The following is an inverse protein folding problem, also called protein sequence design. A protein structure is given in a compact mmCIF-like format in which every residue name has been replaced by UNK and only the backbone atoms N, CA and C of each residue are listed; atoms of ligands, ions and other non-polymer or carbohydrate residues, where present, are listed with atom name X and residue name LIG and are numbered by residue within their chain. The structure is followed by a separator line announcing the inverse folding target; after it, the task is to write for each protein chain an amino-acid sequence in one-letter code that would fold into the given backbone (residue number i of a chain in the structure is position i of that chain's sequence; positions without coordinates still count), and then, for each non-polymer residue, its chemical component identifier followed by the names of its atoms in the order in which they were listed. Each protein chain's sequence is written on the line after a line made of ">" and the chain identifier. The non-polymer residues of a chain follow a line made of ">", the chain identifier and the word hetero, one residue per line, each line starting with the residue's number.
data_IF_024468896655
#
_entry.id   IF_024468896655
#
_cell.length_a   1.000
_cell.length_b   1.000
_cell.length_c   1.000
_cell.angle_alpha   90.00
_cell.angle_beta   90.00
_cell.angle_gamma   90.00
#
_symmetry.space_group_name_H-M   'P 1'
#
loop_
_entity.id
_entity.type
_entity.pdbx_description
1 polymer ?
#
# COMPACT_ATOMS: atom_id res chain seq x y z
N UNK A 1 -33.46 40.93 39.65
CA UNK A 1 -32.99 40.62 38.59
C UNK A 1 -31.95 39.81 38.17
N UNK A 2 -31.88 38.37 38.23
CA UNK A 2 -30.67 37.64 37.87
C UNK A 2 -30.79 37.03 36.49
N UNK A 3 -29.49 37.10 35.55
CA UNK A 3 -29.39 37.37 34.99
C UNK A 3 -28.73 35.94 34.28
N UNK A 4 -28.62 34.83 34.13
CA UNK A 4 -28.48 33.40 34.19
C UNK A 4 -28.12 33.23 32.84
N UNK A 5 -26.60 33.41 32.89
CA UNK A 5 -25.88 33.23 31.51
C UNK A 5 -25.58 31.45 31.12
N UNK A 6 -26.13 30.94 30.25
CA UNK A 6 -25.82 29.26 29.47
C UNK A 6 -25.07 29.47 28.94
N UNK A 7 -23.55 28.73 29.37
CA UNK A 7 -22.29 28.45 28.27
C UNK A 7 -23.06 27.03 27.86
N UNK A 8 -23.02 27.41 26.61
CA UNK A 8 -22.83 26.39 25.27
C UNK A 8 -21.42 25.87 25.36
N UNK A 9 -21.29 24.88 25.77
CA UNK A 9 -19.67 23.87 25.84
C UNK A 9 -20.10 23.34 24.53
N UNK A 10 -19.90 23.82 23.55
CA UNK A 10 -19.34 22.67 22.07
C UNK A 10 -18.92 21.58 22.10
N UNK A 11 -19.33 20.92 22.67
CA UNK A 11 -18.39 19.58 22.20
C UNK A 11 -17.46 19.19 21.16
N UNK A 12 -16.43 19.58 20.49
CA UNK A 12 -15.55 19.24 19.63
C UNK A 12 -15.36 17.69 19.67
N UNK A 13 -16.27 16.88 19.00
CA UNK A 13 -15.85 15.74 18.73
C UNK A 13 -14.95 15.39 17.79
N UNK A 14 -13.80 14.85 17.71
CA UNK A 14 -12.55 14.60 17.04
C UNK A 14 -13.69 13.57 16.00
N UNK A 15 -13.63 14.24 15.05
CA UNK A 15 -13.83 13.36 13.47
C UNK A 15 -12.68 12.11 13.46
N UNK A 16 -12.58 11.05 13.95
CA UNK A 16 -11.81 10.55 13.35
C UNK A 16 -11.78 10.04 12.10
N UNK A 17 -10.91 10.44 11.69
CA UNK A 17 -10.72 10.21 9.85
C UNK A 17 -9.69 9.31 9.47
N UNK A 18 -10.58 7.71 9.71
CA UNK A 18 -9.59 6.68 9.21
C UNK A 18 -9.05 6.58 7.73
N UNK A 19 -7.34 7.71 7.62
CA UNK A 19 -6.97 7.80 6.71
C UNK A 19 -6.41 6.32 6.03
N UNK A 20 -7.49 6.01 4.96
CA UNK A 20 -7.12 5.03 4.48
C UNK A 20 -6.20 5.74 2.58
N UNK A 21 -5.40 5.64 1.99
CA UNK A 21 -5.27 6.03 0.68
C UNK A 21 -6.08 6.47 -0.31
N UNK A 22 -5.57 7.45 -1.26
CA UNK A 22 -6.30 8.46 -1.95
C UNK A 22 -7.74 7.90 -2.10
N UNK A 23 -8.07 6.79 -2.41
CA UNK A 23 -9.14 6.56 -2.39
C UNK A 23 -10.47 6.86 -2.07
N UNK A 24 -10.22 7.39 -1.08
CA UNK A 24 -11.48 7.65 -0.20
C UNK A 24 -11.45 9.61 -0.65
N UNK A 25 -10.25 9.87 -1.26
CA UNK A 25 -10.45 11.01 -2.07
C UNK A 25 -11.50 11.03 -3.28
N UNK A 26 -11.44 10.05 -3.82
CA UNK A 26 -11.84 10.00 -4.95
C UNK A 26 -14.00 8.93 -4.91
N UNK A 27 -13.87 8.11 -4.21
CA UNK A 27 -14.83 7.29 -3.91
C UNK A 27 -15.19 7.25 -2.31
N UNK A 28 -16.70 7.55 -2.37
CA UNK A 28 -17.20 7.52 -1.02
C UNK A 28 -17.97 6.13 -0.99
N UNK A 29 -17.17 5.35 0.38
CA UNK A 29 -17.35 4.13 0.75
C UNK A 29 -18.66 3.89 1.65
N UNK A 30 -19.40 4.83 1.61
CA UNK A 30 -21.13 4.78 2.51
C UNK A 30 -22.30 4.95 0.87
N UNK A 31 -21.56 5.23 -0.38
CA UNK A 31 -22.19 5.49 -1.43
C UNK A 31 -21.91 4.07 -2.54
N UNK A 32 -22.23 2.70 -2.15
CA UNK A 32 -22.41 1.84 -2.93
C UNK A 32 -23.61 1.87 -4.13
N UNK A 33 -23.03 1.59 -4.76
CA UNK A 33 -23.65 1.47 -6.69
C UNK A 33 -23.80 0.23 -7.36
N UNK A 34 -24.64 0.17 -8.37
CA UNK A 34 -23.94 -1.04 -9.28
C UNK A 34 -24.24 -0.37 -10.47
N UNK A 35 -23.34 -0.83 -11.39
CA UNK A 35 -23.29 -0.74 -12.72
C UNK A 35 -23.03 -1.81 -13.98
N UNK A 36 -24.25 -1.87 -14.77
CA UNK A 36 -24.59 -2.80 -15.74
C UNK A 36 -24.08 -2.55 -17.06
N UNK A 37 -23.05 -3.25 -18.02
CA UNK A 37 -23.31 -2.65 -19.26
C UNK A 37 -22.31 -3.97 -19.99
N UNK A 38 -22.38 -3.17 -21.34
CA UNK A 38 -20.71 -3.92 -22.16
C UNK A 38 -19.63 -2.98 -21.69
N UNK A 39 -18.32 -4.02 -21.35
CA UNK A 39 -16.97 -3.90 -20.99
C UNK A 39 -16.51 -3.15 -22.54
N UNK A 40 -16.43 -1.70 -23.06
CA UNK A 40 -15.85 -1.34 -24.02
C UNK A 40 -14.20 -1.45 -24.04
N UNK A 41 -13.38 -1.27 -23.06
CA UNK A 41 -12.02 -0.96 -22.79
C UNK A 41 -11.81 -1.24 -21.16
N UNK A 42 -10.34 -1.98 -21.16
CA UNK A 42 -9.69 -2.45 -20.29
C UNK A 42 -8.45 -1.90 -20.28
N UNK A 43 -8.05 -0.97 -19.45
CA UNK A 43 -6.27 -0.83 -19.11
C UNK A 43 -5.81 -1.37 -18.35
N UNK A 44 -5.16 -2.23 -18.49
CA UNK A 44 -4.56 -3.38 -17.67
C UNK A 44 -2.47 -2.41 -17.27
N UNK A 45 -2.92 -1.99 -16.33
CA UNK A 45 -1.61 -0.94 -15.87
C UNK A 45 -1.88 -0.90 -14.41
N UNK A 46 -0.62 -0.61 -13.65
CA UNK A 46 -0.63 -0.22 -12.28
C UNK A 46 -0.31 1.07 -12.54
N UNK A 47 -1.02 1.90 -11.44
CA UNK A 47 -1.53 1.69 -10.43
C UNK A 47 -2.54 1.30 -10.11
N UNK A 48 -3.35 1.26 -10.70
CA UNK A 48 -5.13 0.62 -10.84
C UNK A 48 -5.55 0.14 -11.99
N UNK A 49 -5.36 -1.39 -12.33
CA UNK A 49 -6.50 -1.44 -13.82
C UNK A 49 -8.02 -0.73 -13.51
N UNK A 50 -8.30 -0.21 -14.98
CA UNK A 50 -9.49 0.44 -15.11
C UNK A 50 -10.50 -0.39 -16.25
N UNK A 51 -11.79 -0.36 -16.35
CA UNK A 51 -12.92 -0.42 -17.10
C UNK A 51 -13.65 0.52 -17.76
N UNK A 52 -13.87 0.43 -18.65
CA UNK A 52 -14.97 1.38 -19.54
C UNK A 52 -16.23 0.16 -19.96
N UNK A 53 -17.00 0.93 -19.15
CA UNK A 53 -18.49 0.01 -19.54
C UNK A 53 -19.48 1.20 -20.25
N UNK A 54 -20.02 1.00 -21.46
CA UNK A 54 -21.05 0.98 -21.69
C UNK A 54 -22.40 0.49 -21.30
N UNK A 55 -23.08 1.49 -20.62
CA UNK A 55 -24.49 1.03 -20.00
C UNK A 55 -25.88 0.95 -21.35
N UNK A 56 -26.79 0.11 -20.98
CA UNK A 56 -28.13 0.34 -21.85
C UNK A 56 -29.22 1.62 -21.91
N UNK A 57 -28.10 2.71 -21.22
CA UNK A 57 -28.81 4.44 -21.75
C UNK A 57 -27.31 4.94 -22.37
N UNK A 58 -26.95 4.69 -22.82
CA UNK A 58 -25.41 4.62 -23.75
C UNK A 58 -24.44 5.91 -23.06
N UNK A 59 -24.75 5.79 -21.84
CA UNK A 59 -23.71 6.66 -20.63
C UNK A 59 -22.48 5.32 -20.68
N UNK A 60 -21.52 6.15 -20.78
CA UNK A 60 -20.00 5.69 -20.55
C UNK A 60 -19.69 5.88 -19.03
N UNK A 61 -19.41 4.97 -18.39
CA UNK A 61 -19.17 4.62 -16.96
C UNK A 61 -17.19 4.15 -16.59
N UNK A 62 -16.54 4.88 -15.84
CA UNK A 62 -15.11 4.24 -15.83
C UNK A 62 -14.83 3.42 -14.20
N UNK A 63 -14.72 2.27 -14.55
CA UNK A 63 -14.48 1.70 -12.85
C UNK A 63 -13.03 1.49 -12.47
N UNK A 64 -12.25 2.14 -11.48
CA UNK A 64 -10.91 1.80 -10.97
C UNK A 64 -11.08 0.68 -10.20
N UNK A 65 -10.30 -0.33 -10.02
CA UNK A 65 -9.62 -1.40 -8.99
C UNK A 65 -8.75 -1.69 -8.64
N UNK A 66 -8.42 -2.66 -8.26
CA UNK A 66 -6.93 -3.48 -7.60
C UNK A 66 -5.87 -3.01 -8.85
N UNK A 67 -4.25 -2.59 -8.13
CA UNK A 67 -3.43 -3.56 -9.00
C UNK A 67 -3.72 -4.26 -10.04
N UNK A 68 -2.64 -4.67 -11.16
CA UNK A 68 -2.72 -5.45 -11.88
C UNK A 68 -1.66 -6.79 -11.14
N UNK A 69 -1.10 -6.28 -10.50
CA UNK A 69 0.09 -7.34 -9.68
C UNK A 69 -0.86 -7.93 -8.43
N UNK A 70 -2.20 -7.28 -8.02
CA UNK A 70 -3.12 -8.24 -7.27
C UNK A 70 -4.07 -9.07 -8.15
N UNK A 71 -4.63 -8.67 -9.05
CA UNK A 71 -5.32 -9.32 -10.08
C UNK A 71 -4.47 -10.70 -10.66
N UNK A 72 -3.50 -10.48 -11.08
CA UNK A 72 -2.85 -11.17 -11.32
C UNK A 72 -2.53 -12.58 -10.16
N UNK A 73 -2.16 -12.26 -9.32
CA UNK A 73 -1.77 -13.54 -8.49
C UNK A 73 -3.66 -13.75 -8.14
N UNK A 74 -4.73 -13.08 -8.41
CA UNK A 74 -5.87 -13.51 -8.03
C UNK A 74 -6.29 -14.90 -9.72
N UNK A 75 -5.46 -14.66 -10.13
CA UNK A 75 -5.82 -15.25 -11.41
C UNK A 75 -6.74 -14.41 -12.87
N UNK A 76 -6.85 -13.57 -12.81
CA UNK A 76 -8.18 -12.58 -13.28
C UNK A 76 -7.69 -11.51 -14.04
N UNK A 77 -6.14 -11.79 -14.82
CA UNK A 77 -6.09 -11.51 -15.77
C UNK A 77 -6.21 -11.50 -17.67
N UNK A 78 -7.56 -12.25 -17.56
CA UNK A 78 -8.09 -12.68 -18.58
C UNK A 78 -9.71 -13.76 -18.46
N UNK A 79 -10.51 -12.52 -17.36
CA UNK A 79 -11.84 -13.24 -17.03
C UNK A 79 -12.71 -12.87 -18.32
N UNK A 80 -12.45 -11.28 -18.62
CA UNK A 80 -13.40 -10.75 -19.16
C UNK A 80 -12.50 -10.26 -20.33
N UNK A 81 -13.29 -10.26 -21.49
CA UNK A 81 -13.37 -9.32 -22.56
C UNK A 81 -13.67 -8.20 -23.02
N UNK A 82 -13.20 -7.59 -24.50
CA UNK A 82 -14.24 -6.13 -24.65
C UNK A 82 -15.02 -6.72 -25.56
N UNK A 83 -16.23 -6.46 -25.20
CA UNK A 83 -17.67 -6.83 -25.50
C UNK A 83 -18.44 -7.95 -24.53
N UNK A 84 -17.70 -8.01 -23.26
CA UNK A 84 -18.42 -8.92 -22.66
C UNK A 84 -19.66 -8.06 -21.83
N UNK A 85 -20.68 -8.64 -21.04
CA UNK A 85 -21.82 -7.85 -20.11
C UNK A 85 -21.44 -8.05 -18.98
N UNK A 86 -20.86 -7.53 -18.50
CA UNK A 86 -20.59 -7.24 -16.54
C UNK A 86 -21.80 -6.33 -16.01
N UNK A 87 -21.49 -6.96 -14.89
CA UNK A 87 -22.05 -6.01 -13.69
C UNK A 87 -20.88 -5.62 -12.71
N UNK A 88 -20.79 -4.09 -12.87
CA UNK A 88 -19.41 -3.50 -11.25
C UNK A 88 -20.14 -3.28 -10.50
N UNK A 89 -20.11 -4.01 -8.64
CA UNK A 89 -20.95 -3.30 -7.97
C UNK A 89 -19.26 -2.39 -6.80
N UNK A 90 -19.70 -1.06 -6.29
CA UNK A 90 -18.27 -0.66 -5.55
C UNK A 90 -18.85 0.52 -5.04
N UNK A 91 -18.00 1.40 -4.78
CA UNK A 91 -18.09 3.16 -4.21
C UNK A 91 -18.20 3.75 -5.33
N UNK A 92 -18.93 4.66 -5.22
CA UNK A 92 -19.56 5.64 -5.89
C UNK A 92 -18.29 7.08 -6.09
N UNK A 93 -18.22 7.66 -6.97
CA UNK A 93 -17.14 9.00 -6.75
C UNK A 93 -18.32 10.04 -6.41
N UNK A 94 -17.54 10.48 -5.27
CA UNK A 94 -17.74 11.34 -5.00
C UNK A 94 -17.81 12.87 -5.57
N UNK A 95 -16.53 13.06 -6.46
CA UNK A 95 -16.44 14.02 -7.77
C UNK A 95 -17.64 14.17 -8.74
N UNK A 96 -19.03 14.01 -8.39
CA UNK A 96 -19.41 13.87 -9.18
C UNK A 96 -19.11 13.60 -10.64
N UNK A 97 -18.14 12.43 -10.58
CA UNK A 97 -17.95 11.78 -11.71
C UNK A 97 -18.93 10.36 -12.44
N UNK A 98 -19.10 10.05 -13.68
CA UNK A 98 -19.46 8.69 -14.05
C UNK A 98 -18.70 7.80 -13.59
N UNK A 99 -17.57 7.32 -12.65
CA UNK A 99 -16.62 6.78 -12.41
C UNK A 99 -16.90 6.07 -10.69
N UNK A 100 -16.47 4.83 -10.21
CA UNK A 100 -16.50 4.29 -9.54
C UNK A 100 -14.83 3.25 -8.88
N UNK A 101 -14.97 3.09 -7.73
CA UNK A 101 -14.00 1.72 -7.42
C UNK A 101 -14.59 0.61 -7.35
N UNK A 102 -14.44 -0.13 -8.51
CA UNK A 102 -15.02 -1.65 -8.23
C UNK A 102 -14.47 -2.86 -7.31
N UNK A 103 -15.22 -3.09 -6.38
CA UNK A 103 -14.84 -4.07 -5.58
C UNK A 103 -15.52 -5.48 -6.04
N UNK A 104 -16.84 -5.62 -6.31
CA UNK A 104 -17.57 -7.18 -7.21
C UNK A 104 -17.10 -6.66 -8.36
N UNK A 105 -17.12 -7.56 -9.07
CA UNK A 105 -17.88 -8.14 -10.64
C UNK A 105 -18.24 -8.93 -10.96
N UNK A 106 -19.74 -9.35 -11.30
CA UNK A 106 -20.64 -10.09 -11.63
C UNK A 106 -20.13 -10.52 -13.51
N UNK A 107 -19.62 -11.64 -14.01
CA UNK A 107 -19.07 -12.19 -15.46
C UNK A 107 -20.60 -12.58 -16.02
N UNK A 108 -20.18 -12.60 -17.24
CA UNK A 108 -21.10 -13.14 -17.75
C UNK A 108 -22.48 -14.24 -17.93
N UNK A 109 -21.53 -14.93 -17.45
CA UNK A 109 -22.35 -16.16 -16.36
C UNK A 109 -22.82 -16.54 -15.72
N UNK A 110 -22.74 -15.11 -14.79
CA UNK A 110 -23.62 -14.76 -13.41
C UNK A 110 -22.72 -15.20 -12.22
N UNK A 111 -21.39 -15.48 -12.21
CA UNK A 111 -20.45 -15.82 -11.15
C UNK A 111 -19.87 -14.41 -10.62
N UNK A 112 -19.75 -13.84 -9.53
CA UNK A 112 -19.40 -13.30 -8.65
C UNK A 112 -17.43 -13.34 -8.74
N UNK A 113 -17.06 -12.41 -8.91
CA UNK A 113 -15.40 -12.46 -8.74
C UNK A 113 -15.07 -11.13 -7.48
N UNK A 114 -14.60 -11.16 -7.11
CA UNK A 114 -14.11 -10.27 -5.64
C UNK A 114 -13.13 -9.37 -6.34
N UNK A 115 -12.69 -8.23 -6.75
CA UNK A 115 -11.75 -7.65 -6.90
C UNK A 115 -10.54 -7.17 -6.79
N UNK A 116 -11.65 -6.33 -5.06
CA UNK A 116 -11.15 -5.70 -4.02
C UNK A 116 -10.73 -6.52 -2.65
N UNK A 117 -10.31 -7.69 -2.21
CA UNK A 117 -10.95 -8.39 -1.02
C UNK A 117 -10.74 -7.69 0.30
N UNK A 118 -10.41 -6.47 0.44
CA UNK A 118 -10.21 -6.00 1.36
C UNK A 118 -11.17 -4.83 1.98
N UNK A 119 -11.65 -4.46 0.58
CA UNK A 119 -12.82 -3.21 0.98
C UNK A 119 -14.10 -4.18 0.84
N UNK A 120 -14.26 -5.73 0.22
CA UNK A 120 -15.10 -6.15 0.34
C UNK A 120 -15.53 -6.97 1.48
N UNK A 121 -14.62 -7.50 2.21
CA UNK A 121 -14.25 -7.83 3.74
C UNK A 121 -15.37 -6.91 4.77
N UNK A 122 -14.71 -5.39 4.51
CA UNK A 122 -15.55 -4.30 5.11
C UNK A 122 -16.79 -4.14 5.05
N UNK A 123 -16.73 -4.01 3.58
CA UNK A 123 -18.46 -3.53 3.05
C UNK A 123 -19.23 -4.97 3.24
N UNK A 124 -18.80 -5.79 3.33
CA UNK A 124 -19.62 -7.45 2.92
C UNK A 124 -20.38 -7.21 1.76
N UNK A 125 -19.97 -6.98 1.22
CA UNK A 125 -20.55 -6.82 -0.50
C UNK A 125 -21.10 -8.47 -1.29
N UNK A 126 -19.89 -9.41 -1.27
CA UNK A 126 -20.04 -10.76 -1.47
C UNK A 126 -19.60 -11.44 -0.78
N UNK A 127 -19.97 -12.98 -0.64
CA UNK A 127 -19.62 -13.78 -0.36
C UNK A 127 -18.42 -14.92 -1.30
N UNK A 128 -18.56 -14.39 -2.04
CA UNK A 128 -18.04 -15.06 -3.43
C UNK A 128 -16.51 -15.54 -2.88
N UNK A 129 -15.79 -16.81 -3.17
CA UNK A 129 -14.76 -17.17 -3.13
C UNK A 129 -13.98 -17.59 -4.56
N UNK A 130 -14.70 -17.25 -5.60
CA UNK A 130 -14.29 -17.63 -7.17
C UNK A 130 -13.22 -17.35 -7.24
N UNK A 131 -12.04 -17.76 -7.32
CA UNK A 131 -10.85 -17.36 -8.15
C UNK A 131 -10.71 -18.56 -9.95
N UNK A 132 -10.11 -17.86 -10.48
CA UNK A 132 -10.07 -18.83 -11.91
C UNK A 132 -8.73 -19.74 -11.59
N UNK A 133 -7.69 -19.60 -10.78
CA UNK A 133 -6.89 -20.38 -10.42
C UNK A 133 -7.22 -21.81 -10.02
N UNK A 134 -8.30 -22.09 -9.82
CA UNK A 134 -8.65 -23.15 -8.95
C UNK A 134 -8.92 -22.72 -7.48
N UNK A 135 -10.01 -23.55 -7.01
CA UNK A 135 -10.63 -23.17 -5.66
C UNK A 135 -9.26 -22.84 -4.13
N UNK A 136 -8.48 -22.77 -4.41
CA UNK A 136 -7.53 -22.07 -3.44
C UNK A 136 -7.25 -20.97 -3.19
N UNK A 137 -8.17 -20.19 -2.56
CA UNK A 137 -7.58 -19.12 -1.50
C UNK A 137 -6.47 -19.90 -1.25
N UNK A 138 -5.35 -18.95 -1.13
CA UNK A 138 -3.89 -19.28 -0.77
C UNK A 138 -4.04 -20.15 0.62
N UNK A 139 -3.10 -21.87 -0.23
CA UNK A 139 -3.44 -22.36 0.60
C UNK A 139 -2.85 -22.52 2.22
N UNK A 140 -3.60 -22.52 3.03
CA UNK A 140 -3.08 -22.99 4.31
C UNK A 140 -2.89 -24.44 4.05
N UNK A 141 -1.77 -25.10 3.25
CA UNK A 141 -1.94 -26.20 2.86
C UNK A 141 -0.99 -26.56 2.89
N UNK A 142 -0.07 -27.26 4.53
CA UNK A 142 1.12 -28.35 4.05
C UNK A 142 2.51 -27.47 3.41
N UNK A 143 2.84 -26.49 4.73
CA UNK A 143 4.45 -26.48 4.48
C UNK A 143 5.35 -27.53 3.64
N UNK A 144 5.36 -27.77 2.65
CA UNK A 144 6.50 -28.45 2.08
C UNK A 144 7.28 -28.01 2.41
N UNK A 145 8.31 -28.57 3.09
CA UNK A 145 9.49 -28.47 3.45
C UNK A 145 10.36 -28.47 2.82
N UNK A 146 11.05 -26.91 2.58
CA UNK A 146 11.83 -25.95 1.73
C UNK A 146 13.02 -26.38 1.65
N UNK A 147 14.09 -26.78 1.13
CA UNK A 147 15.29 -27.15 0.68
C UNK A 147 16.03 -26.02 1.07
N UNK A 148 15.85 -24.53 1.50
CA UNK A 148 16.35 -23.20 1.58
C UNK A 148 15.39 -22.79 3.50
N UNK A 149 15.59 -24.39 4.41
CA UNK A 149 15.72 -23.62 5.65
C UNK A 149 16.31 -22.79 6.41
N UNK A 150 17.85 -22.55 6.13
CA UNK A 150 18.67 -21.93 6.26
C UNK A 150 19.38 -20.75 5.38
N UNK A 151 18.29 -20.28 4.36
CA UNK A 151 18.42 -18.87 3.82
C UNK A 151 18.10 -17.58 4.61
N UNK A 152 17.42 -18.01 5.80
CA UNK A 152 17.69 -16.68 7.13
C UNK A 152 16.46 -15.53 6.62
N UNK A 153 16.95 -14.48 6.64
CA UNK A 153 16.06 -13.67 5.81
C UNK A 153 16.27 -13.42 4.37
N UNK A 154 17.11 -13.65 3.48
CA UNK A 154 17.02 -13.81 2.18
C UNK A 154 17.00 -14.75 1.16
N UNK A 155 15.29 -14.56 1.38
CA UNK A 155 14.10 -15.16 0.50
C UNK A 155 12.89 -13.62 -0.28
N UNK A 156 12.00 -13.66 -0.83
CA UNK A 156 10.83 -13.49 -0.51
C UNK A 156 9.66 -13.38 0.63
N UNK A 157 9.36 -12.42 1.02
CA UNK A 157 8.45 -12.55 2.47
C UNK A 157 7.21 -11.94 1.58
N UNK A 158 5.97 -12.58 1.79
CA UNK A 158 4.56 -11.88 1.49
C UNK A 158 3.75 -11.33 2.22
N UNK A 159 3.80 -9.91 2.64
CA UNK A 159 3.29 -8.77 3.50
C UNK A 159 2.07 -9.96 3.85
N UNK A 160 1.54 -10.22 5.68
CA UNK A 160 0.41 -11.01 6.52
C UNK A 160 -0.42 -9.68 6.52
N UNK A 161 0.03 -9.20 7.38
CA UNK A 161 -0.34 -8.07 8.42
C UNK A 161 0.14 -6.64 8.43
N UNK A 162 -0.17 -5.51 8.44
CA UNK A 162 0.26 -4.31 9.02
C UNK A 162 -0.68 -3.78 10.53
N UNK A 163 0.32 -3.25 11.15
CA UNK A 163 -0.67 -2.20 12.06
C UNK A 163 0.23 -1.09 12.57
N UNK A 164 -0.16 -0.07 11.63
CA UNK A 164 0.23 0.93 11.48
C UNK A 164 -0.16 2.26 12.51
N UNK A 165 1.20 2.86 13.08
CA UNK A 165 0.62 3.91 14.14
C UNK A 165 0.02 4.84 13.83
N UNK A 166 -1.34 5.26 13.95
CA UNK A 166 -2.33 6.49 13.62
C UNK A 166 -1.67 7.96 14.53
N UNK A 167 -1.02 7.63 15.55
CA UNK A 167 -1.31 8.14 16.69
C UNK A 167 0.64 9.20 16.39
N UNK A 168 0.85 9.58 15.52
CA UNK A 168 2.27 10.49 15.08
C UNK A 168 2.16 11.53 15.97
N UNK A 169 3.38 12.18 16.14
CA UNK A 169 3.72 13.55 17.15
C UNK A 169 3.58 14.12 15.60
N UNK A 170 3.00 14.75 14.80
CA UNK A 170 3.23 15.57 13.93
C UNK A 170 3.38 17.23 14.68
N UNK A 171 3.67 17.55 14.12
CA UNK A 171 4.47 19.27 14.23
C UNK A 171 2.92 20.13 13.96
N UNK A 172 3.01 21.54 14.30
CA UNK A 172 2.31 22.25 13.35
C UNK A 172 2.24 22.56 11.96
N UNK A 173 4.09 21.96 12.14
CA UNK A 173 3.66 22.29 10.27
C UNK A 173 3.84 21.43 9.53
N UNK A 174 3.45 20.20 9.97
CA UNK A 174 3.15 19.04 9.10
C UNK A 174 1.78 18.81 9.24
N UNK A 175 1.09 19.29 10.49
CA UNK A 175 -0.69 19.52 10.25
C UNK A 175 -1.42 19.94 9.32
N UNK A 176 -0.30 21.36 9.12
CA UNK A 176 -0.77 22.79 8.16
C UNK A 176 -0.77 21.82 6.64
N UNK A 177 0.53 21.57 6.62
CA UNK A 177 0.71 20.76 4.94
C UNK A 177 0.03 20.11 4.94
N UNK A 178 -0.53 18.89 5.93
CA UNK A 178 -1.58 17.90 5.57
C UNK A 178 -2.58 18.71 5.19
N UNK A 179 -3.59 19.85 5.47
CA UNK A 179 -4.47 19.78 5.59
C UNK A 179 -4.56 21.00 4.12
N UNK A 180 -3.15 21.44 3.99
CA UNK A 180 -3.08 22.02 2.21
C UNK A 180 -3.23 21.25 1.16
N UNK A 181 -3.09 20.09 1.85
CA UNK A 181 -2.49 18.70 0.76
C UNK A 181 -3.76 18.52 -0.20
N UNK A 182 -3.82 18.66 -1.57
CA UNK A 182 -5.24 17.54 -2.31
C UNK A 182 -4.62 16.24 -2.95
N UNK A 183 -5.16 15.38 -2.28
CA UNK A 183 -4.99 14.08 -2.86
C UNK A 183 -5.28 13.77 -4.51
N UNK A 184 -5.84 14.63 -5.01
CA UNK A 184 -6.65 14.59 -6.39
C UNK A 184 -5.55 15.35 -7.55
N UNK A 185 -4.74 16.48 -6.71
CA UNK A 185 -3.80 16.64 -7.95
C UNK A 185 -2.24 16.95 -7.09
N UNK A 186 -1.95 16.74 -6.43
CA UNK A 186 -0.57 16.74 -5.20
C UNK A 186 -0.11 15.18 -5.56
N UNK A 187 -1.12 14.08 -5.43
CA UNK A 187 -0.26 12.94 -5.32
C UNK A 187 0.24 12.52 -6.48
N UNK A 188 1.99 12.59 -5.81
CA UNK A 188 3.20 12.12 -7.20
C UNK A 188 2.50 10.66 -7.36
N UNK A 189 1.69 9.68 -7.37
CA UNK A 189 1.53 8.43 -7.27
C UNK A 189 0.59 8.28 -8.85
N UNK A 190 -0.23 9.36 -8.95
CA UNK A 190 -1.10 9.72 -10.21
C UNK A 190 -0.46 9.69 -11.39
N UNK A 191 1.13 10.34 -11.15
CA UNK A 191 1.95 10.30 -12.16
C UNK A 191 2.53 9.53 -12.63
N UNK A 192 2.84 8.35 -11.74
CA UNK A 192 3.69 6.99 -11.51
C UNK A 192 5.02 7.69 -11.25
N UNK A 193 5.15 8.28 -10.44
CA UNK A 193 6.22 8.75 -9.56
C UNK A 193 6.27 7.79 -8.34
N UNK A 194 7.69 7.13 -8.63
CA UNK A 194 7.79 6.08 -7.47
C UNK A 194 8.17 6.72 -6.23
N UNK A 195 7.67 6.63 -4.62
CA UNK A 195 7.81 6.98 -3.34
C UNK A 195 9.34 6.40 -3.32
N UNK A 196 9.68 7.69 -2.23
CA UNK A 196 10.83 7.09 -1.30
C UNK A 196 10.48 6.67 -0.17
N UNK A 197 11.27 6.48 0.81
CA UNK A 197 11.36 6.50 2.09
C UNK A 197 10.82 7.11 3.10
N UNK A 198 9.94 6.87 4.22
CA UNK A 198 9.19 5.48 4.30
C UNK A 198 7.95 4.83 3.74
N UNK A 199 7.53 5.77 2.25
CA UNK A 199 6.33 5.54 1.74
C UNK A 199 6.66 3.76 1.06
N UNK A 200 7.74 3.70 1.10
CA UNK A 200 8.31 2.28 0.13
C UNK A 200 8.23 1.33 0.57
N UNK A 201 7.97 1.15 2.13
CA UNK A 201 7.80 -0.04 2.96
C UNK A 201 6.71 -0.27 3.10
N UNK A 202 5.41 1.05 3.23
CA UNK A 202 4.15 0.91 3.15
C UNK A 202 3.09 0.29 2.23
N UNK A 203 4.21 -1.12 1.46
CA UNK A 203 3.79 -1.75 0.44
C UNK A 203 2.70 -3.06 0.42
N UNK A 204 1.23 -3.27 -0.15
CA UNK A 204 0.71 -4.52 0.02
C UNK A 204 1.50 -5.43 -0.88
N UNK A 205 2.34 -5.60 -1.46
CA UNK A 205 3.11 -6.58 -2.27
C UNK A 205 4.26 -7.48 -1.28
N UNK A 206 4.78 -8.47 -1.90
CA UNK A 206 5.85 -9.18 -1.77
C UNK A 206 7.15 -8.40 -1.57
N UNK A 207 8.35 -8.38 -0.48
CA UNK A 207 8.90 -8.02 -0.38
C UNK A 207 10.56 -8.64 -0.47
N UNK A 208 11.68 -9.18 -0.98
CA UNK A 208 12.87 -9.38 -0.96
C UNK A 208 13.97 -9.37 -0.88
N UNK A 209 15.18 -10.10 0.39
CA UNK A 209 16.27 -9.83 0.65
C UNK A 209 17.00 -10.51 -0.38
N UNK A 210 18.18 -10.15 -1.02
CA UNK A 210 19.10 -10.84 -1.55
C UNK A 210 20.52 -10.52 -0.90
N UNK A 211 21.19 -11.13 -0.57
CA UNK A 211 22.81 -10.93 0.04
C UNK A 211 23.39 -10.56 -1.45
N UNK A 212 24.14 -9.58 -1.41
CA UNK A 212 25.64 -9.37 -2.43
C UNK A 212 26.33 -8.80 -1.94
N UNK A 213 27.56 -9.78 -1.56
CA UNK A 213 28.70 -9.61 -0.35
C UNK A 213 28.91 -8.26 0.72
N UNK A 214 29.42 -7.27 0.73
CA UNK A 214 29.21 -6.74 1.92
C UNK A 214 27.57 -5.65 1.74
N UNK A 215 26.97 -5.60 0.71
CA UNK A 215 25.26 -5.29 0.22
C UNK A 215 24.02 -6.01 1.10
N UNK A 216 23.03 -6.05 1.40
CA UNK A 216 21.97 -6.47 0.78
C UNK A 216 21.13 -5.64 0.16
N UNK A 217 20.41 -6.24 -0.83
CA UNK A 217 19.68 -5.65 -1.33
C UNK A 217 18.14 -5.97 -1.33
N UNK A 218 17.32 -4.97 -0.86
CA UNK A 218 16.29 -5.12 -0.53
C UNK A 218 14.97 -4.84 -1.80
N UNK A 219 14.44 -5.75 -2.12
CA UNK A 219 13.32 -5.41 -3.54
C UNK A 219 12.21 -5.65 -3.09
N UNK A 220 11.41 -4.49 -3.49
CA UNK A 220 9.90 -3.97 -3.14
C UNK A 220 9.15 -4.19 -4.11
N UNK A 221 8.03 -4.84 -4.92
CA UNK A 221 7.34 -5.25 -5.56
C UNK A 221 6.86 -3.86 -5.99
N UNK A 222 6.16 -3.27 -5.13
CA UNK A 222 5.75 -1.63 -5.91
C UNK A 222 6.57 -0.75 -6.43
N UNK A 223 6.30 -0.29 -7.61
CA UNK A 223 7.33 0.38 -7.54
C UNK A 223 8.50 -0.39 -8.31
N UNK A 224 9.04 -1.48 -8.64
CA UNK A 224 10.20 -1.92 -8.91
C UNK A 224 11.13 -1.44 -7.89
N UNK A 225 10.94 -1.28 -6.82
CA UNK A 225 11.53 -0.31 -5.98
C UNK A 225 13.01 -0.69 -5.52
N UNK A 226 14.18 -0.58 -5.08
CA UNK A 226 14.91 -1.46 -4.91
C UNK A 226 16.09 -0.36 -3.74
N UNK A 227 16.63 -0.92 -2.70
CA UNK A 227 17.22 -0.63 -1.80
C UNK A 227 18.51 -0.89 -1.44
N UNK A 228 19.68 -0.71 -1.29
CA UNK A 228 21.00 -0.99 -0.59
C UNK A 228 21.56 -0.77 0.81
N UNK A 229 21.32 -1.76 1.44
CA UNK A 229 21.85 -1.69 3.12
C UNK A 229 23.30 -2.18 2.86
N UNK A 230 24.06 -1.26 2.95
CA UNK A 230 25.42 -1.56 3.63
C UNK A 230 25.81 -1.99 4.90
N UNK A 231 26.38 -3.26 4.76
CA UNK A 231 26.91 -3.84 6.01
C UNK A 231 27.84 -3.84 6.59
N UNK A 232 29.19 -2.59 5.90
CA UNK A 232 30.47 -2.47 6.20
C UNK A 232 29.84 -1.34 6.78
N UNK A 233 30.71 -1.23 8.23
CA UNK A 233 30.85 -0.22 9.04
C UNK A 233 31.92 0.96 8.28
N UNK A 234 32.59 0.16 7.92
CA UNK A 234 34.35 1.37 7.52
C UNK A 234 33.77 1.94 6.42
N UNK A 235 32.48 2.01 5.56
CA UNK A 235 32.16 2.96 4.67
C UNK A 235 31.97 4.23 5.12
N UNK A 236 33.12 5.26 5.91
CA UNK A 236 32.91 6.56 6.07
C UNK A 236 32.28 7.46 5.23
N UNK A 237 31.45 8.45 5.70
CA UNK A 237 30.99 8.35 5.62
C UNK A 237 30.50 9.95 4.95
N UNK A 238 31.83 10.58 4.22
CA UNK A 238 31.69 11.78 3.46
C UNK A 238 31.20 11.80 2.18
N UNK A 239 30.95 11.08 2.31
CA UNK A 239 30.25 11.37 0.41
C UNK A 239 28.90 10.39 0.36
N UNK A 240 27.70 10.37 1.04
CA UNK A 240 26.60 9.68 1.00
C UNK A 240 25.55 10.45 0.21
N UNK A 241 25.46 9.29 -1.02
CA UNK A 241 24.47 10.34 -1.72
C UNK A 241 23.33 10.05 -1.43
N UNK A 242 22.42 11.72 -1.55
CA UNK A 242 20.78 11.71 -1.48
C UNK A 242 20.31 10.52 -2.58
N UNK A 243 19.04 10.33 -2.23
CA UNK A 243 18.13 9.28 -3.19
C UNK A 243 17.10 9.45 -3.03
N UNK A 244 15.91 8.63 -3.59
CA UNK A 244 14.59 8.08 -3.12
C UNK A 244 14.05 7.40 -1.98
N UNK A 245 15.45 6.60 -1.58
CA UNK A 245 15.24 5.35 -0.65
C UNK A 245 16.31 5.66 0.18
N UNK A 246 16.67 6.33 0.25
CA UNK A 246 18.42 6.99 1.30
C UNK A 246 18.87 6.37 1.02
N UNK A 247 19.72 6.61 2.24
CA UNK A 247 21.27 5.73 2.30
C UNK A 247 21.19 4.97 3.46
N UNK A 248 21.35 3.66 3.28
CA UNK A 248 21.29 2.84 4.13
C UNK A 248 22.04 2.01 4.82
N UNK A 249 22.55 1.85 6.66
CA UNK A 249 23.59 1.19 6.92
C UNK A 249 22.68 0.30 7.74
N UNK A 250 23.41 -1.27 7.67
CA UNK A 250 22.54 -2.44 8.22
C UNK A 250 24.22 -2.74 9.26
N UNK A 251 23.26 -3.44 10.49
CA UNK A 251 24.07 -4.02 11.44
C UNK A 251 22.99 -5.08 11.86
N UNK A 252 24.02 -6.93 11.98
CA UNK A 252 23.14 -7.38 12.50
C UNK A 252 23.13 -7.55 14.30
N UNK A 253 21.77 -7.71 14.61
CA UNK A 253 21.65 -8.20 16.21
C UNK A 253 21.02 -9.51 16.41
N UNK A 254 22.00 -10.50 16.33
CA UNK A 254 21.19 -11.59 16.51
C UNK A 254 20.37 -12.00 15.06
N UNK A 255 19.14 -12.60 15.32
CA UNK A 255 18.57 -12.49 14.39
C UNK A 255 17.50 -11.22 13.91
N UNK A 256 18.46 -10.34 14.29
CA UNK A 256 17.57 -8.86 13.83
C UNK A 256 18.38 -7.81 12.81
N UNK A 257 18.27 -7.18 12.13
CA UNK A 257 18.79 -6.74 10.96
C UNK A 257 18.35 -5.18 11.61
N UNK A 258 19.18 -4.92 11.49
CA UNK A 258 18.96 -2.84 12.35
C UNK A 258 19.05 -2.44 11.05
N UNK A 259 18.90 -1.27 10.59
CA UNK A 259 18.78 -0.47 9.29
C UNK A 259 18.60 0.50 10.09
N UNK A 260 19.54 1.56 9.64
CA UNK A 260 19.81 2.88 9.75
C UNK A 260 19.42 4.00 8.39
N UNK A 261 18.75 4.43 8.21
CA UNK A 261 18.33 5.52 6.59
C UNK A 261 18.27 7.15 6.89
N UNK A 262 19.60 7.44 6.52
CA UNK A 262 19.40 8.96 6.42
C UNK A 262 19.76 9.59 4.66
N UNK A 263 19.69 10.72 4.63
CA UNK A 263 19.68 11.55 3.45
C UNK A 263 18.69 10.87 2.39
N UNK A 264 17.20 11.04 2.28
CA UNK A 264 15.89 10.94 1.76
C UNK A 264 16.25 11.84 1.05
N UNK A 265 15.88 12.02 -0.30
CA UNK A 265 15.52 13.09 -0.64
C UNK A 265 13.56 13.33 -1.15
N UNK A 266 13.41 11.77 -0.72
CA UNK A 266 11.41 12.02 -0.90
C UNK A 266 10.48 13.26 -0.11
N UNK A 267 10.20 13.59 -0.63
CA UNK A 267 9.86 15.25 0.42
C UNK A 267 8.62 14.62 1.56
N UNK A 268 8.04 13.43 1.01
CA UNK A 268 6.66 13.08 2.02
C UNK A 268 7.19 11.78 2.91
N UNK A 269 6.74 12.21 3.80
CA UNK A 269 6.37 10.97 5.27
C UNK A 269 5.36 10.06 4.64
N UNK A 270 4.40 10.73 4.30
CA UNK A 270 3.02 9.62 3.64
C UNK A 270 2.47 9.95 2.67
N UNK A 271 1.35 9.48 2.34
CA UNK A 271 0.66 9.65 0.93
C UNK A 271 -0.22 10.96 1.57
N UNK A 272 -0.27 11.14 2.87
CA UNK A 272 -1.35 12.64 2.66
C UNK A 272 -0.84 14.21 2.97
N UNK A 273 0.45 14.03 2.20
CA UNK A 273 1.05 15.42 2.16
C UNK A 273 2.39 15.90 3.41
N UNK A 274 2.37 15.23 4.00
CA UNK A 274 2.73 15.13 5.30
C UNK A 274 4.57 15.40 4.94
N UNK A 275 4.86 16.36 5.32
CA UNK A 275 6.34 17.02 4.56
C UNK A 275 7.24 15.97 5.30
N UNK A 276 9.11 16.04 4.40
CA UNK A 276 9.68 15.14 5.30
C UNK A 276 10.93 16.27 4.78
N UNK A 277 11.67 16.11 5.50
CA UNK A 277 13.38 17.00 5.02
C UNK A 277 14.48 16.19 5.27
N UNK A 278 15.65 16.57 4.65
CA UNK A 278 16.46 16.12 4.69
C UNK A 278 17.81 15.19 6.30
N UNK A 279 16.86 16.11 6.80
CA UNK A 279 17.82 15.62 8.35
C UNK A 279 16.93 14.41 8.73
N UNK A 280 15.82 14.13 8.30
CA UNK A 280 15.07 12.73 8.53
C UNK A 280 16.01 11.50 8.82
N UNK A 281 15.93 11.16 9.82
CA UNK A 281 16.51 9.70 9.85
C UNK A 281 15.40 8.44 10.72
N UNK A 282 15.64 7.31 9.40
CA UNK A 282 14.60 6.36 9.96
C UNK A 282 15.63 5.19 10.43
N UNK A 283 15.02 4.75 12.03
CA UNK A 283 15.97 3.28 12.13
C UNK A 283 14.80 2.01 12.34
N UNK A 284 14.59 1.02 11.56
CA UNK A 284 14.25 -0.29 11.06
C UNK A 284 15.02 -1.32 11.53
N UNK A 285 13.98 -2.15 12.13
CA UNK A 285 14.45 -3.81 12.41
C UNK A 285 13.66 -4.37 11.76
N UNK A 286 14.31 -5.63 11.37
CA UNK A 286 13.70 -7.06 10.33
C UNK A 286 14.30 -8.04 11.39
N UNK A 287 13.07 -8.14 12.05
CA UNK A 287 13.59 -9.79 13.50
C UNK A 287 12.80 -11.05 12.89
N UNK A 288 13.73 -11.34 12.83
CA UNK A 288 13.61 -13.13 12.17
C UNK A 288 13.12 -13.57 13.27
N UNK A 289 11.84 -14.70 13.21
CA UNK A 289 11.21 -15.24 14.04
C UNK A 289 12.08 -16.59 14.65
N UNK A 290 12.21 -17.88 15.28
CA UNK A 290 13.03 -18.30 15.61
C UNK A 290 12.65 -19.93 14.68
N UNK A 291 11.64 -20.03 14.30
CA UNK A 291 11.44 -20.87 12.77
C UNK A 291 11.27 -20.08 11.41
N UNK A 292 11.88 -19.11 11.42
CA UNK A 292 12.34 -18.65 10.01
C UNK A 292 11.40 -18.04 9.07
N UNK A 293 9.57 -18.73 9.50
CA UNK A 293 8.78 -18.62 8.65
C UNK A 293 7.83 -16.83 9.15
N UNK A 294 8.59 -16.06 9.95
CA UNK A 294 7.88 -14.74 10.14
C UNK A 294 9.04 -13.85 10.54
N UNK A 295 8.74 -12.43 9.72
CA UNK A 295 9.94 -11.32 9.43
C UNK A 295 8.84 -10.35 10.00
N UNK A 296 9.30 -9.52 11.15
CA UNK A 296 8.56 -8.41 11.52
C UNK A 296 9.16 -7.24 11.59
N UNK A 297 8.83 -6.32 10.78
CA UNK A 297 9.31 -4.98 10.71
C UNK A 297 8.69 -3.98 11.50
N UNK A 298 9.45 -3.38 12.04
CA UNK A 298 9.25 -2.30 12.96
C UNK A 298 10.27 -1.16 12.24
N UNK A 299 9.41 0.38 12.41
CA UNK A 299 10.62 1.08 12.40
C UNK A 299 10.08 2.57 13.03
N UNK A 300 10.98 3.41 13.27
CA UNK A 300 10.89 4.58 14.04
C UNK A 300 11.79 5.75 13.26
N UNK A 301 10.71 6.80 13.05
CA UNK A 301 11.56 8.07 12.57
C UNK A 301 11.82 8.88 13.11
N UNK A 302 12.67 10.10 13.25
CA UNK A 302 12.59 11.19 13.58
C UNK A 302 12.91 12.53 12.51
N UNK A 303 12.67 13.51 12.13
CA UNK A 303 12.40 14.62 11.72
C UNK A 303 11.89 15.83 12.80
N UNK A 304 12.65 16.74 13.11
CA UNK A 304 12.44 18.07 14.20
C UNK A 304 11.33 18.54 13.43
N UNK A 305 11.34 19.08 12.00
CA UNK A 305 10.72 19.62 11.49
C UNK A 305 8.98 18.73 10.90
N UNK A 306 9.27 17.66 11.17
CA UNK A 306 7.73 17.13 10.75
C UNK A 306 6.75 16.47 12.04
N UNK A 307 8.30 16.14 13.54
CA UNK A 307 7.83 15.73 14.54
C UNK A 307 8.13 16.32 15.66
N UNK A 308 7.44 16.42 16.50
CA UNK A 308 7.71 16.84 17.64
C UNK A 308 8.57 16.19 18.41
N UNK A 309 8.68 15.20 18.40
CA UNK A 309 9.79 13.32 19.16
C UNK A 309 9.55 12.55 17.99
N UNK A 310 10.54 11.67 18.73
CA UNK A 310 10.45 10.14 17.46
C UNK A 310 9.15 9.71 17.35
N UNK A 311 9.15 9.45 15.78
CA UNK A 311 7.45 8.99 15.18
C UNK A 311 7.86 7.48 15.12
N UNK A 312 6.74 6.20 16.07
CA UNK A 312 6.94 5.02 15.79
C UNK A 312 6.00 4.72 14.40
N UNK A 313 6.20 4.31 13.83
CA UNK A 313 5.84 3.99 12.59
C UNK A 313 4.88 2.36 12.83
N UNK A 314 4.99 2.17 13.52
CA UNK A 314 4.33 0.80 14.06
C UNK A 314 5.18 -0.63 13.13
N UNK A 315 4.29 -1.58 12.82
CA UNK A 315 4.61 -2.83 12.24
C UNK A 315 4.27 -3.62 11.12
N UNK A 316 4.97 -4.53 10.72
CA UNK A 316 4.07 -5.19 9.39
C UNK A 316 5.06 -6.74 9.48
N UNK A 317 4.33 -7.18 9.47
CA UNK A 317 4.23 -9.15 9.69
C UNK A 317 4.47 -9.44 8.25
N UNK A 318 5.21 -10.01 8.18
CA UNK A 318 5.79 -11.02 6.64
C UNK A 318 5.54 -12.48 7.10
N UNK A 319 4.81 -13.05 5.68
CA UNK A 319 4.98 -15.01 5.88
C UNK A 319 6.18 -14.97 5.07
N UNK A 320 7.40 -16.11 5.11
CA UNK A 320 7.59 -16.46 4.14
C UNK A 320 7.06 -17.65 3.44
N UNK A 321 6.86 -17.57 1.96
CA UNK A 321 5.68 -18.19 0.70
C UNK A 321 6.79 -18.50 0.34
N UNK A 322 7.05 -19.61 -0.11
CA UNK A 322 8.27 -20.23 -1.38
C UNK A 322 7.23 -20.28 -2.50
N UNK A 323 6.35 -19.71 -2.81
CA UNK A 323 5.06 -19.47 -3.99
C UNK A 323 5.45 -18.28 -4.42
N UNK A 324 5.49 -16.98 -3.07
CA UNK A 324 5.66 -15.77 -3.77
C UNK A 324 6.96 -15.12 -4.50
N UNK A 325 6.54 -14.22 -5.10
CA UNK A 325 7.36 -13.91 -6.49
C UNK A 325 7.40 -12.56 -6.42
N UNK A 326 8.29 -11.70 -6.57
CA UNK A 326 8.59 -10.52 -7.19
C UNK A 326 7.91 -10.03 -8.42
N UNK A 327 6.71 -9.47 -8.75
CA UNK A 327 6.23 -9.67 -9.93
C UNK A 327 7.12 -7.98 -10.37
N UNK A 328 7.17 -7.83 -11.83
CA UNK A 328 7.55 -6.51 -12.27
C UNK A 328 6.25 -5.09 -12.27
N UNK A 329 6.44 -4.11 -11.90
CA UNK A 329 5.38 -3.55 -11.28
C UNK A 329 4.97 -2.30 -12.48
N UNK A 330 4.70 -2.36 -13.80
CA UNK A 330 4.94 -1.50 -14.63
C UNK A 330 3.82 -0.66 -14.77
N UNK A 331 4.32 0.27 -14.20
CA UNK A 331 3.42 1.76 -13.88
C UNK A 331 2.89 2.70 -15.22
N UNK A 332 1.72 2.90 -15.56
CA UNK A 332 1.22 3.82 -16.61
C UNK A 332 -0.26 4.36 -16.65
N UNK A 333 -0.36 6.01 -16.98
CA UNK A 333 -1.67 6.45 -16.65
C UNK A 333 -2.12 6.87 -18.14
#
# INVERSE_FOLDING_TARGET
>A
MHRTCFLFLSLLLPCITNGHHAFSAFFDNDSIGTIQGELTEVFWANPHVRFQIRTDQDEIWEAETAPVNSLQRLGLNSIVNVGDRITLIGALSQLGRKSMLAIVMKLPNGEEVVLEPRMNRQLKLSSSTYSPVGNTLIPTTSLSTNPDEDSGIFRTWARAQADRNQDLPLSEVALAAREAWDPVTDDPALRCEPPGMPVTMDTPFPIEFIENGMQIILRVEQWDARRIIRIDKTAVANDRPSSLQGYSLGTWEGNTLVVETSNISWPYFDEFGTPQTEVARITERFTLSEDQQTLVWRATMTDPVTFIGPADLGSVHYKADPNAKILPYNCDY
#
